data_IF_505310809157
#
_entry.id   IF_505310809157
#
_cell.length_a   1.000
_cell.length_b   1.000
_cell.length_c   1.000
_cell.angle_alpha   90.00
_cell.angle_beta   90.00
_cell.angle_gamma   90.00
#
_symmetry.space_group_name_H-M   'P 1'
#
loop_
_entity.id
_entity.type
_entity.pdbx_description
1 polymer ?
#
# COMPACT_ATOMS: atom_id res chain seq x y z
N UNK A 1 -1.65 12.89 -14.06
CA UNK A 1 -0.29 12.01 -14.44
C UNK A 1 -0.18 11.08 -13.23
N UNK A 2 0.24 9.61 -13.60
CA UNK A 2 0.34 8.32 -12.22
C UNK A 2 1.78 8.22 -12.67
N UNK A 3 3.08 8.97 -11.51
CA UNK A 3 4.11 8.54 -11.37
C UNK A 3 4.79 7.46 -10.56
N UNK A 4 5.70 6.98 -10.80
CA UNK A 4 6.79 6.08 -9.67
C UNK A 4 7.09 6.97 -8.55
N UNK A 5 7.26 7.01 -7.18
CA UNK A 5 8.55 7.45 -6.38
C UNK A 5 9.86 7.39 -7.09
N UNK A 6 10.27 8.86 -6.31
CA UNK A 6 11.64 9.17 -6.87
C UNK A 6 12.50 8.70 -5.45
N UNK A 7 13.18 7.74 -5.55
CA UNK A 7 13.65 7.40 -4.22
C UNK A 7 15.20 7.80 -3.83
N UNK A 8 15.67 8.67 -5.22
CA UNK A 8 16.76 9.55 -4.11
C UNK A 8 16.53 10.52 -3.64
N UNK A 9 14.89 10.94 -3.50
CA UNK A 9 14.75 11.93 -2.34
C UNK A 9 13.12 11.21 -1.39
N UNK A 10 13.62 9.70 -1.00
CA UNK A 10 12.98 9.29 -0.76
C UNK A 10 11.99 9.53 0.60
N UNK A 11 12.70 10.34 1.21
CA UNK A 11 12.08 11.05 2.84
C UNK A 11 11.11 11.82 2.84
N UNK A 12 10.87 12.83 1.28
CA UNK A 12 10.30 13.92 0.54
C UNK A 12 8.74 13.09 0.08
N UNK A 13 9.39 11.70 -0.57
CA UNK A 13 8.31 11.39 -1.33
C UNK A 13 7.57 10.85 0.21
N UNK A 14 8.05 10.05 0.82
CA UNK A 14 7.39 9.58 1.91
C UNK A 14 6.59 10.55 2.77
N UNK A 15 6.93 11.65 3.18
CA UNK A 15 6.43 12.88 3.66
C UNK A 15 5.13 13.24 2.56
N UNK A 16 5.18 12.95 1.43
CA UNK A 16 3.67 13.25 0.84
C UNK A 16 3.10 12.10 1.04
N UNK A 17 3.03 11.24 0.76
CA UNK A 17 2.23 9.97 0.89
C UNK A 17 1.78 9.84 2.19
N UNK A 18 2.86 10.26 3.24
CA UNK A 18 1.96 9.84 4.80
C UNK A 18 1.10 11.06 5.23
N UNK A 19 1.61 12.01 4.43
CA UNK A 19 0.33 13.41 4.11
C UNK A 19 -1.10 13.48 3.83
N UNK A 20 -0.76 12.93 2.75
CA UNK A 20 -2.09 12.18 2.14
C UNK A 20 -2.92 10.72 2.43
N UNK A 21 -2.16 10.16 3.16
CA UNK A 21 -2.92 9.23 4.07
C UNK A 21 -3.40 10.02 5.12
N UNK A 22 -3.04 10.58 6.13
CA UNK A 22 -3.45 11.70 7.01
C UNK A 22 -5.00 12.53 6.21
N UNK A 23 -5.02 13.18 5.24
CA UNK A 23 -6.27 13.68 4.73
C UNK A 23 -7.03 12.75 4.24
N UNK A 24 -6.66 11.72 3.45
CA UNK A 24 -7.51 10.92 3.03
C UNK A 24 -8.10 10.06 4.07
N UNK A 25 -7.52 9.49 4.72
CA UNK A 25 -8.48 8.25 6.01
C UNK A 25 -8.96 9.21 7.33
N UNK A 26 -8.90 10.77 7.50
CA UNK A 26 -9.17 11.53 8.33
C UNK A 26 -10.60 10.98 8.98
N UNK A 27 -11.90 10.61 8.13
CA UNK A 27 -13.12 10.02 8.22
C UNK A 27 -13.23 8.48 8.78
N UNK A 28 -12.13 7.92 8.69
CA UNK A 28 -12.02 6.30 8.71
C UNK A 28 -12.08 6.15 10.35
N UNK A 29 -13.06 5.36 10.66
CA UNK A 29 -13.02 4.85 12.08
C UNK A 29 -12.07 4.26 12.23
N UNK A 30 -11.29 5.06 13.74
CA UNK A 30 -10.42 4.70 14.35
C UNK A 30 -8.56 4.97 13.83
N UNK A 31 -8.87 5.66 13.04
CA UNK A 31 -7.46 6.46 12.50
C UNK A 31 -7.54 7.48 13.11
N UNK A 32 -6.44 7.09 13.63
CA UNK A 32 -5.54 8.98 14.20
C UNK A 32 -4.81 9.48 12.87
N UNK A 33 -4.32 10.58 13.11
CA UNK A 33 -3.21 11.15 11.92
C UNK A 33 -2.17 11.15 12.27
N UNK A 34 -1.22 10.44 11.55
CA UNK A 34 0.43 10.24 12.05
C UNK A 34 0.96 12.20 12.19
N UNK A 35 1.55 12.48 13.32
CA UNK A 35 2.32 13.59 13.47
C UNK A 35 3.49 13.29 12.61
N UNK A 36 4.40 14.77 12.39
CA UNK A 36 5.51 14.87 11.50
C UNK A 36 6.33 13.63 12.44
N UNK A 37 6.56 13.66 13.61
CA UNK A 37 7.96 12.56 13.98
C UNK A 37 7.59 11.06 14.07
N UNK A 38 6.40 11.12 14.23
CA UNK A 38 5.49 9.57 13.22
C UNK A 38 5.82 9.17 11.71
N UNK A 39 5.49 10.48 11.12
CA UNK A 39 6.16 10.30 9.66
C UNK A 39 7.58 9.95 9.00
N UNK A 40 8.03 10.92 10.01
CA UNK A 40 9.67 10.93 9.64
C UNK A 40 10.42 9.06 10.15
N UNK A 41 9.06 8.69 11.03
CA UNK A 41 9.72 7.21 11.76
C UNK A 41 9.70 6.39 10.88
N UNK A 42 8.14 6.98 10.25
CA UNK A 42 7.59 5.24 9.72
C UNK A 42 8.37 5.72 7.99
N UNK A 43 8.86 6.34 7.62
CA UNK A 43 9.40 6.56 6.20
C UNK A 43 10.83 5.71 6.53
N UNK A 44 11.96 6.11 6.96
CA UNK A 44 12.91 5.37 7.42
C UNK A 44 12.64 3.43 8.03
N UNK A 45 11.43 3.53 8.54
CA UNK A 45 11.17 2.31 8.60
C UNK A 45 10.70 1.25 7.24
N UNK A 46 9.82 1.83 6.56
CA UNK A 46 9.45 0.94 5.02
C UNK A 46 10.38 1.30 4.10
N UNK A 47 11.52 1.73 4.51
CA UNK A 47 12.38 1.98 3.28
C UNK A 47 12.64 0.66 2.48
N UNK A 48 13.13 -0.42 3.55
CA UNK A 48 14.07 -1.53 3.22
C UNK A 48 12.88 -2.26 2.34
N UNK A 49 11.73 -2.26 2.30
CA UNK A 49 10.16 -2.99 1.82
C UNK A 49 9.73 -2.13 0.91
N UNK A 50 9.82 -0.84 0.55
CA UNK A 50 9.79 0.12 -0.53
C UNK A 50 10.25 -0.60 -2.13
N UNK A 51 9.34 -1.02 -2.73
CA UNK A 51 10.52 -0.54 -4.21
C UNK A 51 9.44 0.17 -5.18
N UNK A 52 10.58 0.73 -6.20
CA UNK A 52 10.17 2.04 -6.29
C UNK A 52 8.82 1.28 -7.37
N UNK A 53 9.17 0.73 -8.23
CA UNK A 53 7.96 0.10 -9.46
C UNK A 53 6.39 -0.58 -8.97
N UNK A 54 6.87 -0.73 -7.30
CA UNK A 54 5.29 -1.12 -6.43
C UNK A 54 4.78 0.25 -5.87
N UNK A 55 5.25 1.66 -5.72
CA UNK A 55 4.31 2.65 -4.99
C UNK A 55 3.79 3.76 -6.28
N UNK A 56 2.87 4.44 -6.52
CA UNK A 56 2.30 5.39 -7.20
C UNK A 56 1.71 6.50 -6.60
N UNK A 57 2.12 7.71 -7.41
CA UNK A 57 1.88 8.92 -6.77
C UNK A 57 1.33 9.25 -7.67
N UNK A 58 -0.50 9.53 -8.06
CA UNK A 58 -1.34 10.72 -8.86
C UNK A 58 -1.13 11.84 -8.54
N UNK A 59 -0.84 12.72 -9.71
CA UNK A 59 -0.49 14.10 -9.64
C UNK A 59 -1.77 14.68 -10.72
N UNK A 60 -2.50 15.54 -9.62
CA UNK A 60 -3.74 16.16 -10.85
C UNK A 60 -3.41 18.30 -10.87
N UNK A 61 -3.26 18.46 -11.64
CA UNK A 61 -2.75 20.30 -11.73
C UNK A 61 -1.33 20.44 -11.13
N UNK A 62 -0.66 19.48 -11.54
CA UNK A 62 0.56 19.32 -10.53
C UNK A 62 1.05 18.76 -9.20
N UNK A 63 -0.18 18.84 -8.71
CA UNK A 63 -0.39 18.62 -7.00
C UNK A 63 -0.76 17.01 -6.66
N UNK A 64 0.13 16.26 -5.91
CA UNK A 64 -0.10 15.20 -5.47
C UNK A 64 -1.59 14.97 -4.83
N UNK A 65 -2.13 14.45 -5.48
CA UNK A 65 -3.82 13.83 -4.89
C UNK A 65 -4.25 12.75 -4.62
N UNK A 66 -3.53 11.22 -5.02
CA UNK A 66 -3.69 10.20 -4.45
C UNK A 66 -2.16 9.59 -4.34
N UNK A 67 -2.20 8.24 -3.85
CA UNK A 67 -1.09 7.17 -4.06
C UNK A 67 -1.79 5.73 -3.39
N UNK A 68 -0.52 4.91 -4.01
CA UNK A 68 -0.88 3.48 -3.46
C UNK A 68 0.33 3.01 -3.41
N UNK A 69 0.40 2.02 -2.18
CA UNK A 69 1.69 0.97 -1.74
C UNK A 69 1.35 -0.16 -2.28
N UNK A 70 1.93 -1.19 -2.78
CA UNK A 70 2.03 -2.34 -3.42
C UNK A 70 3.36 -3.23 -2.75
N UNK A 71 3.40 -3.87 -1.91
CA UNK A 71 4.44 -4.68 -1.30
C UNK A 71 4.02 -5.76 -1.22
N UNK A 72 5.57 -6.98 -2.24
CA UNK A 72 5.10 -8.18 -1.69
C UNK A 72 4.73 -8.99 -0.58
N UNK A 73 4.77 -9.98 -0.84
CA UNK A 73 3.77 -11.06 0.77
C UNK A 73 4.99 -11.36 0.99
N UNK A 74 5.41 -10.77 2.46
CA UNK A 74 6.67 -10.81 3.18
C UNK A 74 6.34 -12.47 3.91
N UNK A 75 5.16 -12.78 4.52
CA UNK A 75 4.49 -14.17 5.06
C UNK A 75 5.02 -15.28 3.62
N UNK A 76 4.86 -14.61 2.47
CA UNK A 76 5.76 -15.89 1.65
C UNK A 76 7.21 -15.98 1.55
N UNK A 77 8.33 -14.83 1.82
CA UNK A 77 9.21 -14.91 1.67
C UNK A 77 9.97 -15.81 2.72
N UNK A 78 9.15 -15.20 4.06
CA UNK A 78 9.83 -15.96 5.64
C UNK A 78 9.41 -17.25 5.67
N UNK A 79 8.27 -17.81 5.21
CA UNK A 79 7.72 -19.13 5.62
C UNK A 79 8.57 -20.02 6.41
N UNK A 80 9.58 -20.43 5.35
CA UNK A 80 10.51 -21.84 5.68
C UNK A 80 11.83 -21.24 6.80
N UNK A 81 11.67 -20.03 7.36
CA UNK A 81 12.08 -19.48 8.48
C UNK A 81 11.65 -20.13 9.93
N UNK A 82 10.59 -20.56 9.54
CA UNK A 82 9.80 -20.66 11.17
C UNK A 82 10.07 -19.86 12.08
N UNK A 83 10.40 -18.58 12.13
CA UNK A 83 10.41 -17.68 12.53
C UNK A 83 11.96 -17.57 13.46
N UNK A 84 12.98 -17.94 12.67
CA UNK A 84 14.44 -18.03 12.99
C UNK A 84 14.84 -17.32 12.37
N UNK A 85 15.49 -16.25 12.83
CA UNK A 85 16.52 -15.56 12.01
C UNK A 85 18.03 -15.64 12.23
N UNK A 86 18.34 -16.39 12.89
CA UNK A 86 19.79 -16.79 13.83
C UNK A 86 19.78 -18.47 13.19
N UNK A 87 21.06 -18.67 12.56
CA UNK A 87 21.84 -18.18 12.45
C UNK A 87 22.42 -17.42 11.22
N UNK A 88 21.42 -17.90 10.28
CA UNK A 88 21.76 -17.22 8.72
C UNK A 88 20.28 -17.21 8.01
N UNK A 89 19.10 -17.08 8.95
CA UNK A 89 18.05 -16.54 8.04
C UNK A 89 17.44 -14.96 7.86
N UNK A 90 18.24 -14.25 8.81
CA UNK A 90 18.48 -13.07 8.59
C UNK A 90 19.23 -12.67 6.85
N UNK A 91 20.41 -13.60 6.69
CA UNK A 91 21.19 -13.46 5.23
C UNK A 91 19.92 -13.60 4.12
N UNK A 92 19.35 -15.06 4.16
CA UNK A 92 18.32 -15.66 3.49
C UNK A 92 17.26 -14.50 3.22
N UNK A 93 16.85 -13.70 4.43
CA UNK A 93 15.73 -12.91 4.28
C UNK A 93 15.93 -11.63 3.26
N UNK A 94 17.09 -11.15 3.69
CA UNK A 94 17.90 -10.18 3.03
C UNK A 94 18.00 -10.09 1.43
N UNK A 95 18.46 -11.30 1.37
CA UNK A 95 18.90 -11.58 -0.13
C UNK A 95 17.22 -11.96 -1.01
N UNK A 96 16.20 -12.39 -0.55
CA UNK A 96 15.10 -12.72 -0.79
C UNK A 96 14.41 -11.14 -0.97
N UNK A 97 14.48 -10.17 -0.49
CA UNK A 97 14.15 -8.69 -0.17
C UNK A 97 14.37 -8.08 -1.15
N UNK A 98 15.86 -8.19 -1.80
CA UNK A 98 16.27 -7.58 -2.99
C UNK A 98 16.28 -8.21 -4.00
N UNK A 99 15.07 -9.20 -4.81
CA UNK A 99 14.82 -9.78 -5.62
C UNK A 99 13.64 -10.75 -5.36
N UNK A 100 12.26 -10.13 -4.41
CA UNK A 100 11.23 -10.68 -4.29
C UNK A 100 10.78 -11.43 -5.17
N UNK A 101 10.47 -13.01 -5.60
CA UNK A 101 9.47 -13.25 -5.75
C UNK A 101 8.57 -13.95 -5.05
N UNK A 102 7.26 -13.73 -5.00
CA UNK A 102 6.14 -13.82 -4.73
C UNK A 102 4.76 -14.00 -5.58
N UNK A 103 4.21 -15.02 -5.09
CA UNK A 103 2.75 -15.18 -6.05
C UNK A 103 1.94 -13.88 -5.82
N UNK A 104 2.21 -13.45 -4.38
CA UNK A 104 0.80 -12.57 -3.55
C UNK A 104 1.48 -11.56 -3.59
N UNK A 105 0.93 -10.07 -3.77
CA UNK A 105 1.08 -9.10 -3.66
C UNK A 105 0.31 -8.41 -2.63
N UNK A 106 0.25 -7.42 -1.68
CA UNK A 106 -0.44 -7.11 -0.65
C UNK A 106 -0.86 -5.01 -1.46
N UNK A 107 -1.87 -4.75 -1.13
CA UNK A 107 -1.97 -3.26 -0.97
C UNK A 107 -2.58 -3.13 0.08
N UNK A 108 -1.47 -2.88 1.26
CA UNK A 108 -1.29 -2.44 2.35
C UNK A 108 -1.93 -0.65 2.69
N UNK A 109 -1.66 0.00 2.22
CA UNK A 109 -1.99 1.66 2.08
C UNK A 109 -2.30 2.11 0.53
N UNK A 110 -3.59 2.74 0.14
CA UNK A 110 -4.04 3.26 -0.66
C UNK A 110 -4.68 4.55 -0.23
N UNK A 111 -4.55 6.00 -0.37
CA UNK A 111 -5.76 6.83 -0.56
C UNK A 111 -6.00 8.05 -1.90
N UNK A 112 -7.27 8.54 -2.09
CA UNK A 112 -7.26 9.62 -2.68
C UNK A 112 -7.67 10.41 -1.84
N UNK A 113 -6.85 11.76 -1.92
CA UNK A 113 -7.42 13.46 -1.45
C UNK A 113 -8.70 13.39 -1.47
N UNK A 114 -9.16 13.70 0.09
CA UNK A 114 -10.71 14.10 0.27
C UNK A 114 -11.40 14.44 -1.08
N UNK A 115 -10.73 16.07 -1.35
CA UNK A 115 -11.57 17.01 -1.96
C UNK A 115 -12.20 16.04 -3.48
N UNK A 116 -11.73 15.17 -3.96
CA UNK A 116 -11.68 14.50 -5.26
C UNK A 116 -12.40 13.06 -4.96
N UNK A 117 -13.24 12.64 -3.29
CA UNK A 117 -13.28 11.74 -3.11
C UNK A 117 -15.00 11.59 -3.43
N UNK A 118 -15.47 10.28 -4.43
CA UNK A 118 -16.81 10.18 -4.45
C UNK A 118 -17.32 10.69 -6.09
N UNK A 119 -15.95 11.63 -6.46
CA UNK A 119 -16.16 11.81 -8.02
C UNK A 119 -15.46 10.70 -9.14
N UNK A 120 -15.90 10.88 -10.04
CA UNK A 120 -15.58 10.03 -11.36
C UNK A 120 -13.80 9.93 -11.14
N UNK A 121 -13.12 11.06 -11.26
CA UNK A 121 -11.47 11.33 -11.32
C UNK A 121 -10.53 10.49 -9.99
N UNK A 122 -11.22 10.33 -8.98
CA UNK A 122 -11.03 9.33 -8.12
C UNK A 122 -10.68 7.86 -8.36
N UNK A 123 -12.11 7.85 -9.15
CA UNK A 123 -11.90 6.12 -9.60
C UNK A 123 -11.31 6.07 -10.62
N UNK A 124 -10.71 7.23 -11.47
CA UNK A 124 -9.95 6.80 -12.78
C UNK A 124 -8.80 6.53 -12.26
N UNK A 125 -8.21 7.40 -11.27
CA UNK A 125 -6.74 7.76 -10.41
C UNK A 125 -6.38 6.34 -9.73
N UNK A 126 -7.37 6.02 -9.40
CA UNK A 126 -7.16 4.60 -8.62
C UNK A 126 -7.10 3.26 -9.61
N UNK A 127 -8.08 3.36 -10.45
CA UNK A 127 -7.64 2.33 -11.49
C UNK A 127 -6.23 2.16 -12.51
N UNK A 128 -6.08 3.63 -12.61
CA UNK A 128 -4.84 3.81 -13.47
C UNK A 128 -3.53 3.09 -12.49
N UNK A 129 -3.40 3.74 -11.10
CA UNK A 129 -2.67 3.16 -9.94
C UNK A 129 -3.11 1.55 -9.90
N UNK A 130 -3.52 0.69 -9.75
CA UNK A 130 -4.22 -0.57 -9.62
C UNK A 130 -2.84 -0.95 -10.98
N UNK A 131 -3.47 -0.83 -12.37
CA UNK A 131 -2.85 -1.03 -13.69
C UNK A 131 -1.68 -1.11 -13.50
N UNK A 132 -1.12 -0.10 -13.25
CA UNK A 132 0.28 -0.09 -13.37
C UNK A 132 0.92 -0.61 -12.38
N UNK A 133 0.32 -0.87 -11.45
CA UNK A 133 1.03 -1.70 -9.91
C UNK A 133 0.86 -3.26 -10.45
N UNK A 134 -0.14 -3.70 -11.03
CA UNK A 134 -0.40 -4.82 -11.63
C UNK A 134 0.35 -5.10 -12.21
N UNK A 135 0.50 -4.38 -13.33
CA UNK A 135 1.61 -4.73 -14.68
C UNK A 135 2.83 -4.81 -14.00
N UNK A 136 3.38 -4.09 -13.04
CA UNK A 136 5.12 -3.94 -12.52
C UNK A 136 5.08 -5.70 -11.65
N UNK A 137 3.86 -6.01 -11.25
CA UNK A 137 4.03 -7.36 -10.07
C UNK A 137 4.20 -8.38 -10.81
N UNK A 138 3.45 -8.16 -11.88
CA UNK A 138 2.96 -9.36 -13.16
C UNK A 138 4.41 -9.53 -13.65
N UNK A 139 4.89 -8.83 -14.19
CA UNK A 139 6.11 -8.52 -15.37
C UNK A 139 7.61 -9.52 -14.40
N UNK A 140 7.52 -7.94 -13.39
CA UNK A 140 8.76 -7.94 -12.83
C UNK A 140 8.91 -9.01 -11.47
N UNK A 141 7.66 -9.29 -10.50
CA UNK A 141 7.60 -10.37 -9.55
C UNK A 141 7.29 -11.36 -9.66
N UNK A 142 6.23 -11.87 -10.78
CA UNK A 142 6.00 -12.91 -11.26
C UNK A 142 4.79 -13.20 -10.01
N UNK A 143 3.90 -12.28 -9.79
CA UNK A 143 2.79 -12.37 -9.35
C UNK A 143 1.58 -12.86 -9.57
N UNK A 144 1.11 -13.31 -9.13
CA UNK A 144 -0.56 -13.92 -9.95
C UNK A 144 -1.93 -14.00 -9.06
N UNK A 145 -1.28 -12.79 -7.84
CA UNK A 145 -2.41 -12.40 -6.75
C UNK A 145 -2.13 -11.41 -6.22
N UNK A 146 -3.30 -10.48 -6.26
CA UNK A 146 -3.49 -9.19 -5.48
C UNK A 146 -3.99 -9.15 -4.67
N UNK A 147 -3.98 -8.97 -3.06
CA UNK A 147 -4.89 -9.08 -2.16
C UNK A 147 -4.98 -6.92 -1.41
N UNK A 148 -5.99 -6.81 -1.82
CA UNK A 148 -6.36 -5.52 -0.73
C UNK A 148 -6.28 -5.44 0.46
N UNK A 149 -5.26 -4.78 1.55
CA UNK A 149 -5.55 -4.57 3.04
C UNK A 149 -7.09 -4.42 3.45
N UNK A 150 -7.60 -4.30 4.26
CA UNK A 150 -8.58 -4.07 5.28
C UNK A 150 -8.67 -3.12 4.90
N UNK A 151 -9.96 -3.26 4.51
CA UNK A 151 -11.39 -2.50 3.84
C UNK A 151 -12.33 -2.20 4.87
N UNK A 152 -12.16 -1.10 5.81
CA UNK A 152 -13.57 -0.72 6.23
C UNK A 152 -14.88 -0.90 5.91
N UNK A 153 -15.96 -1.94 6.36
CA UNK A 153 -17.07 -1.85 5.50
C UNK A 153 -18.18 -1.00 5.00
N UNK A 154 -18.10 0.05 5.68
CA UNK A 154 -18.62 1.58 5.42
C UNK A 154 -17.65 2.11 4.61
N UNK A 155 -16.60 2.49 4.08
CA UNK A 155 -16.01 2.44 2.79
C UNK A 155 -16.45 2.67 1.30
N UNK A 156 -17.60 2.34 1.24
CA UNK A 156 -18.28 2.36 -0.10
C UNK A 156 -16.78 2.72 -1.23
N UNK A 157 -16.50 4.00 -1.38
CA UNK A 157 -15.53 4.08 -2.33
C UNK A 157 -14.68 3.08 -2.59
N UNK A 158 -13.67 2.47 -1.25
CA UNK A 158 -12.85 1.92 -1.46
C UNK A 158 -13.31 0.20 -2.12
N UNK A 159 -14.30 -0.08 -1.62
CA UNK A 159 -15.30 -1.43 -1.53
C UNK A 159 -15.55 -1.51 -3.22
N UNK A 160 -15.94 -0.39 -4.29
CA UNK A 160 -16.34 0.05 -5.43
C UNK A 160 -14.83 -0.34 -6.37
N UNK A 161 -13.95 0.33 -5.94
CA UNK A 161 -12.17 0.67 -6.17
C UNK A 161 -12.63 -1.37 -6.22
N UNK A 162 -12.21 -2.04 -5.28
CA UNK A 162 -11.72 -3.42 -5.16
C UNK A 162 -12.51 -4.05 -6.18
N UNK A 163 -13.92 -4.37 -6.23
CA UNK A 163 -14.91 -5.03 -7.42
C UNK A 163 -14.19 -4.40 -8.47
N UNK A 164 -13.45 -3.08 -8.96
CA UNK A 164 -13.23 -2.97 -10.81
C UNK A 164 -12.17 -3.93 -11.11
N UNK A 165 -11.28 -5.17 -10.63
CA UNK A 165 -10.13 -5.73 -11.11
C UNK A 165 -11.46 -6.83 -10.82
N UNK A 166 -12.19 -6.98 -10.09
CA UNK A 166 -12.86 -8.59 -9.85
C UNK A 166 -12.50 -9.08 -8.24
N UNK A 167 -12.18 -8.45 -7.70
CA UNK A 167 -11.44 -9.05 -6.31
C UNK A 167 -13.25 -9.21 -5.76
N UNK A 168 -12.73 -10.72 -5.19
CA UNK A 168 -13.47 -11.25 -4.14
C UNK A 168 -13.16 -10.95 -2.56
N UNK A 169 -14.00 -10.75 -1.46
CA UNK A 169 -13.89 -10.74 -0.16
C UNK A 169 -13.67 -12.16 -0.18
N UNK A 170 -12.21 -12.33 0.84
CA UNK A 170 -11.98 -13.63 1.48
C UNK A 170 -11.66 -13.77 2.93
N UNK A 171 -11.64 -12.58 3.50
CA UNK A 171 -12.08 -12.33 4.91
C UNK A 171 -12.88 -11.74 5.85
N UNK A 172 -13.78 -11.60 6.05
CA UNK A 172 -14.36 -10.65 7.34
C UNK A 172 -13.92 -10.52 8.38
N UNK A 173 -13.57 -9.62 9.29
CA UNK A 173 -12.90 -9.37 10.34
C UNK A 173 -13.84 -8.66 11.40
N UNK A 174 -14.07 -8.94 12.18
CA UNK A 174 -14.92 -7.85 13.31
C UNK A 174 -14.08 -7.13 14.41
N UNK A 175 -14.46 -6.08 15.27
CA UNK A 175 -14.43 -5.48 15.99
C UNK A 175 -14.84 -5.71 16.78
N UNK A 176 -14.93 -6.65 18.23
CA UNK A 176 -15.76 -6.74 19.62
C UNK A 176 -15.27 -5.72 20.67
N UNK A 177 -16.21 -4.98 21.58
CA UNK A 177 -15.59 -3.89 22.23
C UNK A 177 -17.03 -4.52 23.74
N UNK A 178 -16.20 -4.15 24.82
CA UNK A 178 -17.06 -4.99 25.78
C UNK A 178 -16.49 -3.53 26.86
N UNK A 179 -17.30 -3.42 27.74
CA UNK A 179 -17.30 -2.74 28.34
C UNK A 179 -16.46 -3.61 29.83
N UNK A 180 -16.09 -3.27 30.65
CA UNK A 180 -15.23 -3.99 31.53
C UNK A 180 -15.51 -3.37 33.60
#
# INVERSE_FOLDING_TARGET
>A
KVREVDTSRFDHEAEIILNLLNVAWSENWGFVPLTEAEIAYAGKKLKPIIYRDLVRIAEYDGRPVAFMITIPDINELTRDLDGRLFPFGWAKLLWRLRNPRTKKMRVPLMGVAKSLQGGRLAGQLAFMMIEHNRRASVEKYGATHGEFGWVLEDNQGMMSIAQLPGANINHTYRIFQREL
#
